data_IF_109774784758
#
_entry.id   IF_109774784758
#
_cell.length_a   1.000
_cell.length_b   1.000
_cell.length_c   1.000
_cell.angle_alpha   90.00
_cell.angle_beta   90.00
_cell.angle_gamma   90.00
#
_symmetry.space_group_name_H-M   'P 1'
#
loop_
_entity.id
_entity.type
_entity.pdbx_description
1 polymer ?
#
# COMPACT_ATOMS: atom_id res chain seq x y z
N UNK A 1 19.72 -15.28 5.63
CA UNK A 1 18.69 -14.40 4.66
C UNK A 1 18.26 -13.45 5.93
N UNK A 2 18.13 -11.88 5.99
CA UNK A 2 18.00 -11.38 7.47
C UNK A 2 16.44 -11.25 7.34
N UNK A 3 15.67 -11.73 8.61
CA UNK A 3 14.53 -11.97 8.66
C UNK A 3 13.91 -10.16 9.18
N UNK A 4 12.69 -9.74 8.46
CA UNK A 4 12.01 -8.74 8.40
C UNK A 4 11.59 -8.46 10.20
N UNK A 5 11.85 -6.95 10.35
CA UNK A 5 11.19 -6.68 11.54
C UNK A 5 10.30 -5.91 11.64
N UNK A 6 8.93 -6.36 12.58
CA UNK A 6 7.96 -5.54 12.43
C UNK A 6 8.44 -3.93 12.53
N UNK A 7 7.90 -2.80 11.52
CA UNK A 7 8.07 -1.78 11.31
C UNK A 7 7.17 -0.70 11.06
N UNK A 8 6.72 0.23 11.56
CA UNK A 8 6.62 1.48 10.66
C UNK A 8 7.84 2.24 9.64
N UNK A 9 7.41 2.83 8.35
CA UNK A 9 8.27 3.42 8.18
C UNK A 9 7.34 4.59 7.41
N UNK A 10 8.01 5.52 6.81
CA UNK A 10 7.46 7.01 6.59
C UNK A 10 8.53 7.34 5.08
N UNK A 11 7.38 7.92 4.07
CA UNK A 11 7.99 8.19 2.62
C UNK A 11 7.81 9.71 2.28
N UNK A 12 8.53 10.59 2.80
CA UNK A 12 8.59 11.99 2.64
C UNK A 12 7.25 12.69 2.67
N UNK A 13 6.86 12.30 3.80
CA UNK A 13 5.21 13.05 3.75
C UNK A 13 4.60 13.11 2.68
N UNK A 14 4.25 12.02 2.27
CA UNK A 14 3.63 11.47 0.68
C UNK A 14 3.30 10.21 1.40
N UNK A 15 3.69 9.28 2.33
CA UNK A 15 2.90 7.88 2.40
C UNK A 15 3.83 7.40 3.75
N UNK A 16 3.03 6.32 3.75
CA UNK A 16 3.83 5.14 5.43
C UNK A 16 4.05 3.90 4.74
N UNK A 17 4.63 2.75 5.31
CA UNK A 17 4.86 1.64 5.23
C UNK A 17 4.88 1.08 6.42
N UNK A 18 4.15 -0.53 6.88
CA UNK A 18 4.15 -1.20 7.56
C UNK A 18 4.45 -2.50 7.11
N UNK A 19 5.33 -2.59 7.88
CA UNK A 19 6.05 -4.50 7.85
C UNK A 19 5.26 -5.12 9.28
N UNK A 20 4.88 -6.37 8.83
CA UNK A 20 3.97 -7.31 9.76
C UNK A 20 5.06 -8.10 10.46
N UNK A 21 4.43 -8.69 11.79
CA UNK A 21 5.08 -9.82 12.05
C UNK A 21 5.19 -11.32 11.42
N UNK A 22 3.96 -11.43 10.70
CA UNK A 22 4.01 -11.88 9.52
C UNK A 22 4.84 -12.71 8.10
N UNK A 23 5.81 -11.21 8.37
CA UNK A 23 6.68 -11.22 7.30
C UNK A 23 6.20 -9.78 6.03
N UNK A 24 5.13 -9.82 5.89
CA UNK A 24 4.37 -8.79 4.60
C UNK A 24 4.64 -7.69 5.32
N UNK A 25 4.24 -6.57 3.93
CA UNK A 25 4.39 -5.37 4.04
C UNK A 25 3.44 -4.87 2.96
N UNK A 26 3.13 -3.63 3.86
CA UNK A 26 2.07 -2.69 2.70
C UNK A 26 2.59 -1.39 2.70
N UNK A 27 2.92 -0.98 1.57
CA UNK A 27 3.63 0.34 1.43
C UNK A 27 1.80 1.34 0.66
N UNK A 28 1.61 2.75 1.62
CA UNK A 28 0.49 3.01 1.06
C UNK A 28 1.05 4.64 0.94
N UNK A 29 0.55 5.27 0.10
CA UNK A 29 1.24 6.15 -0.59
C UNK A 29 0.25 7.34 -1.59
N UNK A 30 0.30 8.99 -1.32
CA UNK A 30 -0.93 9.56 -1.87
C UNK A 30 -0.08 10.74 -2.40
N UNK A 31 1.27 10.60 -2.88
CA UNK A 31 1.80 11.70 -3.54
C UNK A 31 1.50 12.19 -5.23
N UNK A 32 2.13 12.98 -5.61
CA UNK A 32 2.05 13.59 -7.04
C UNK A 32 2.26 12.93 -7.89
N UNK A 33 2.85 11.45 -7.75
CA UNK A 33 3.22 10.52 -8.58
C UNK A 33 2.27 9.12 -8.21
N UNK A 34 1.91 9.20 -7.28
CA UNK A 34 0.73 8.20 -7.42
C UNK A 34 -0.07 8.16 -7.62
N UNK A 35 -1.03 7.01 -7.67
CA UNK A 35 -2.55 7.35 -8.38
C UNK A 35 -3.26 6.95 -7.32
N UNK A 36 -3.57 8.16 -7.11
CA UNK A 36 -4.55 8.83 -6.03
C UNK A 36 -5.08 10.05 -6.47
N UNK A 37 -6.06 10.93 -5.66
CA UNK A 37 -6.52 12.16 -5.75
C UNK A 37 -5.75 13.21 -5.60
N UNK A 38 -4.01 13.35 -5.42
CA UNK A 38 -3.10 13.96 -5.10
C UNK A 38 -2.54 13.93 -6.71
N UNK A 39 -2.57 13.19 -7.53
CA UNK A 39 -1.88 12.66 -8.79
C UNK A 39 -1.74 13.99 -9.64
N UNK A 40 -0.74 14.57 -10.29
CA UNK A 40 -0.14 15.79 -10.93
C UNK A 40 -0.37 16.83 -10.12
N UNK A 41 -0.75 16.94 -9.09
CA UNK A 41 -0.70 18.08 -8.02
C UNK A 41 0.57 18.94 -8.65
N UNK A 42 0.48 20.45 -8.07
CA UNK A 42 2.19 20.89 -8.34
C UNK A 42 2.63 21.12 -7.45
N UNK A 43 2.17 21.18 -6.25
CA UNK A 43 3.21 21.44 -4.96
C UNK A 43 3.96 19.86 -4.65
N UNK A 44 5.06 20.17 -3.64
CA UNK A 44 5.98 18.93 -2.92
C UNK A 44 5.21 18.87 -1.84
N UNK A 45 4.82 17.82 -1.56
CA UNK A 45 4.32 16.98 -0.27
C UNK A 45 5.68 16.93 0.98
N UNK A 46 7.06 17.42 0.54
CA UNK A 46 8.09 17.66 1.46
C UNK A 46 7.98 19.27 1.74
N UNK A 47 7.71 20.08 1.40
CA UNK A 47 7.72 21.23 1.52
C UNK A 47 6.29 21.58 2.69
N UNK A 48 5.40 20.84 2.68
CA UNK A 48 3.90 20.86 3.67
C UNK A 48 4.50 20.44 4.78
N UNK A 49 3.78 21.15 5.68
CA UNK A 49 3.61 20.41 7.01
C UNK A 49 2.68 19.36 7.19
N UNK A 50 1.26 19.72 6.26
CA UNK A 50 0.51 18.65 6.12
C UNK A 50 -0.08 18.01 4.41
N UNK A 51 0.21 16.71 4.10
CA UNK A 51 -0.14 16.51 2.93
C UNK A 51 -1.09 15.57 3.04
N UNK A 52 -2.85 15.82 2.48
CA UNK A 52 -3.79 14.87 2.57
C UNK A 52 -4.09 14.19 1.22
N UNK A 53 -4.66 13.36 1.48
CA UNK A 53 -5.53 13.10 0.12
C UNK A 53 -6.88 11.93 0.73
N UNK A 54 -7.60 12.28 -0.50
CA UNK A 54 -9.47 11.26 -0.06
C UNK A 54 -8.77 10.05 -0.42
N UNK A 55 -7.81 9.53 -1.26
CA UNK A 55 -7.51 7.99 -2.26
C UNK A 55 -5.93 8.00 -2.00
N UNK A 56 -5.50 6.61 -1.74
CA UNK A 56 -4.39 6.37 -1.88
C UNK A 56 -4.22 4.88 -2.90
N UNK A 57 -2.81 4.83 -2.80
CA UNK A 57 -2.33 3.42 -3.35
C UNK A 57 -1.17 2.88 -2.68
N UNK A 58 -1.72 1.79 -3.01
CA UNK A 58 -0.76 0.77 -2.14
C UNK A 58 -0.32 -0.02 -2.89
N UNK A 59 0.78 -1.08 -2.35
CA UNK A 59 1.46 -1.98 -2.89
C UNK A 59 1.37 -2.71 -1.56
N UNK A 60 1.59 -4.28 -1.90
CA UNK A 60 1.91 -5.11 -0.99
C UNK A 60 3.25 -6.08 -1.62
N UNK A 61 4.20 -6.54 -0.42
CA UNK A 61 5.09 -6.83 -0.18
C UNK A 61 5.06 -8.11 0.29
N UNK A 62 6.09 -9.32 -0.46
CA UNK A 62 6.54 -10.55 0.72
C UNK A 62 7.54 -10.56 1.20
N UNK A 63 7.85 -11.66 1.72
CA UNK A 63 8.64 -11.91 2.95
C UNK A 63 10.24 -11.44 1.91
N UNK A 64 9.81 -11.25 0.97
CA UNK A 64 11.62 -11.57 0.05
C UNK A 64 11.44 -9.70 -0.57
N UNK A 65 10.91 -8.94 0.21
CA UNK A 65 10.49 -7.59 -0.74
C UNK A 65 10.07 -7.56 -1.94
N UNK A 66 9.44 -8.89 -2.73
CA UNK A 66 8.77 -9.20 -4.16
C UNK A 66 7.07 -8.46 -3.90
N UNK A 67 7.01 -7.64 -4.65
CA UNK A 67 5.68 -7.26 -4.85
C UNK A 67 4.59 -8.03 -5.32
N UNK A 68 3.41 -8.31 -4.39
CA UNK A 68 2.40 -9.00 -4.33
C UNK A 68 1.26 -8.83 -5.45
N UNK A 69 0.87 -9.68 -6.64
CA UNK A 69 -0.15 -8.86 -7.14
C UNK A 69 -1.55 -9.12 -6.57
N UNK A 70 -2.42 -8.02 -6.42
CA UNK A 70 -3.10 -7.44 -5.57
C UNK A 70 -4.48 -6.53 -6.29
N UNK A 71 -4.13 -6.54 -7.45
CA UNK A 71 -5.54 -5.64 -8.21
C UNK A 71 -5.66 -7.04 -9.80
N UNK A 72 -6.89 -6.22 -9.88
CA UNK A 72 -7.61 -7.35 -11.29
C UNK A 72 -6.51 -6.93 -12.62
N UNK A 73 -5.99 -5.24 -12.69
CA UNK A 73 -5.39 -4.94 -14.21
C UNK A 73 -4.23 -5.52 -14.28
N UNK A 74 -3.53 -4.65 -15.14
CA UNK A 74 -2.71 -5.64 -16.24
C UNK A 74 -1.62 -6.15 -15.54
N UNK A 75 -0.94 -5.31 -14.25
CA UNK A 75 0.52 -6.00 -14.03
C UNK A 75 0.16 -6.43 -12.30
N UNK A 76 -1.30 -5.72 -12.08
CA UNK A 76 -1.63 -5.84 -10.82
C UNK A 76 -0.50 -5.92 -9.11
N UNK A 77 0.22 -5.24 -9.80
CA UNK A 77 1.20 -4.88 -8.36
C UNK A 77 1.16 -3.80 -7.58
N UNK A 78 0.07 -2.32 -7.98
CA UNK A 78 -0.67 -1.28 -7.40
C UNK A 78 -1.74 -1.49 -7.38
N UNK A 79 -2.61 -0.84 -6.47
CA UNK A 79 -3.97 -0.82 -6.79
C UNK A 79 -4.11 0.93 -6.02
N UNK A 80 -4.58 1.65 -7.20
CA UNK A 80 -4.97 3.40 -6.74
C UNK A 80 -6.38 3.63 -6.31
N UNK A 81 -6.09 4.73 -6.08
CA UNK A 81 -7.33 5.62 -5.59
C UNK A 81 -8.14 4.69 -4.53
N UNK A 82 -7.75 4.10 -4.02
CA UNK A 82 -8.40 3.50 -2.75
C UNK A 82 -8.97 4.46 -1.61
N UNK A 83 -10.49 4.08 -0.97
CA UNK A 83 -10.38 5.21 0.23
C UNK A 83 -9.68 4.59 1.65
N UNK A 84 -10.05 5.33 2.01
CA UNK A 84 -9.17 4.94 3.52
C UNK A 84 -10.29 3.75 4.12
N UNK A 85 -10.88 3.15 4.07
CA UNK A 85 -11.52 2.43 4.74
C UNK A 85 -11.58 1.31 4.22
N UNK A 86 -11.22 1.25 2.22
CA UNK A 86 -10.44 -0.05 2.17
C UNK A 86 -8.87 -0.29 1.64
N UNK A 87 -8.49 0.79 2.02
CA UNK A 87 -7.15 0.72 2.96
C UNK A 87 -6.77 0.14 3.80
N UNK A 88 -7.71 -0.02 4.50
CA UNK A 88 -7.59 -0.20 6.36
C UNK A 88 -8.12 -1.71 6.49
N UNK A 89 -8.92 -2.09 5.45
CA UNK A 89 -9.63 -3.61 4.76
C UNK A 89 -8.18 -4.57 5.01
N UNK A 90 -7.33 -4.19 3.54
CA UNK A 90 -6.34 -4.18 3.01
C UNK A 90 -5.16 -4.56 4.43
N UNK A 91 -4.79 -3.41 5.27
CA UNK A 91 -4.17 -3.68 6.23
C UNK A 91 -4.70 -4.59 7.10
N UNK A 92 -5.34 -5.15 7.52
CA UNK A 92 -6.19 -6.30 8.08
C UNK A 92 -5.94 -7.48 7.15
N UNK A 93 -6.32 -7.46 6.26
CA UNK A 93 -6.10 -8.95 5.49
C UNK A 93 -4.47 -9.55 5.37
N UNK A 94 -3.57 -8.00 5.32
CA UNK A 94 -2.36 -8.39 4.98
C UNK A 94 -1.87 -8.98 6.53
N UNK A 95 -1.93 -7.91 8.00
CA UNK A 95 -1.41 -7.84 8.59
C UNK A 95 -1.86 -9.67 9.20
N UNK A 96 -3.16 -10.02 8.66
CA UNK A 96 -3.80 -11.66 10.10
C UNK A 96 -3.25 -12.50 8.80
N UNK A 97 -2.61 -12.48 7.59
CA UNK A 97 -2.32 -13.88 6.33
C UNK A 97 -1.37 -14.11 6.31
N UNK A 98 -0.90 -15.66 6.47
CA UNK A 98 0.27 -16.37 6.60
C UNK A 98 0.50 -17.06 5.06
N UNK A 99 -0.12 -17.07 4.27
CA UNK A 99 0.24 -17.44 2.46
C UNK A 99 0.10 -16.49 1.82
N UNK A 100 1.15 -16.13 0.87
CA UNK A 100 0.61 -14.89 0.08
C UNK A 100 -0.68 -15.07 -0.87
N UNK A 101 -0.70 -16.26 -1.36
CA UNK A 101 -1.98 -16.96 -2.40
C UNK A 101 -3.23 -16.55 -1.78
N UNK A 102 -3.27 -16.33 -0.06
CA UNK A 102 -4.93 -15.57 0.32
C UNK A 102 -4.88 -14.34 0.01
N UNK A 103 -3.54 -13.75 0.08
CA UNK A 103 -3.91 -12.43 0.42
C UNK A 103 -4.01 -11.71 -1.30
N UNK A 104 -3.22 -12.70 -2.29
CA UNK A 104 -4.03 -12.09 -3.45
C UNK A 104 -5.44 -12.06 -3.56
N UNK A 105 -5.90 -13.58 -3.66
CA UNK A 105 -7.25 -13.49 -3.60
C UNK A 105 -8.39 -12.48 -3.19
N UNK A 106 -7.67 -12.27 -1.66
CA UNK A 106 -8.99 -11.35 -1.12
C UNK A 106 -8.66 -9.75 -1.59
N UNK A 107 -7.49 -9.60 -1.98
CA UNK A 107 -6.96 -8.02 -2.44
C UNK A 107 -7.61 -8.05 -3.63
N UNK A 108 -7.49 -8.89 -4.41
CA UNK A 108 -8.56 -9.21 -5.83
C UNK A 108 -9.88 -8.63 -5.99
N UNK A 109 -10.51 -9.18 -4.73
CA UNK A 109 -11.68 -8.66 -4.70
C UNK A 109 -11.98 -7.04 -3.69
N UNK A 110 -11.36 -6.55 -3.00
CA UNK A 110 -11.46 -5.54 -2.68
C UNK A 110 -10.83 -4.43 -4.19
N UNK A 111 -9.75 -4.71 -4.70
CA UNK A 111 -9.66 -3.81 -5.32
C UNK A 111 -10.60 -3.69 -6.71
N UNK A 112 -11.60 -4.53 -6.88
CA UNK A 112 -12.83 -4.01 -7.93
C UNK A 112 -13.51 -3.26 -7.30
N UNK A 113 -13.25 -2.38 -6.08
CA UNK A 113 -14.45 -1.62 -5.80
C UNK A 113 -14.34 -0.07 -6.51
#
# INVERSE_FOLDING_TARGET
MKEKISQFGTNRNKGFSMTFENGFAISVQWGTENYCARRFEKKDPRELRFWRSSTAEIAVLNKKDEFIKINNGSDGVVSGWLSTDTVAEVIVIVSSTKIQKEIEKKSLTLSSY
#
